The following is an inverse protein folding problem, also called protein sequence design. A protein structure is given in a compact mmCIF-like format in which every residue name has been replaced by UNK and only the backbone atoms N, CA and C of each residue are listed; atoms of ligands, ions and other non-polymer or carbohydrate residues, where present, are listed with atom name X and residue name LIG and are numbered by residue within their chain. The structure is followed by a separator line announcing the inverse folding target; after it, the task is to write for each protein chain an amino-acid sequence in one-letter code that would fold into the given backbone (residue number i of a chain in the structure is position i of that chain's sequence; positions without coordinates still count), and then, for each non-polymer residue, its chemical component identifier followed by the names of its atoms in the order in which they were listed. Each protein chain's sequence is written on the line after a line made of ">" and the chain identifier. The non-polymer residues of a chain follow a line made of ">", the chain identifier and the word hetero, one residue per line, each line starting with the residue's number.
data_IF_177367477078
#
_entry.id   IF_177367477078
#
_cell.length_a   1.000
_cell.length_b   1.000
_cell.length_c   1.000
_cell.angle_alpha   90.00
_cell.angle_beta   90.00
_cell.angle_gamma   90.00
#
_symmetry.space_group_name_H-M   'P 1'
#
loop_
_entity.id
_entity.type
_entity.pdbx_description
1 polymer ?
#
# COMPACT_ATOMS: atom_id res chain seq x y z
N UNK A 1 -10.99 42.64 -12.93
CA UNK A 1 -10.15 41.80 -12.31
C UNK A 1 -9.91 41.77 -10.75
N UNK A 2 -10.09 41.11 -9.85
CA UNK A 2 -10.13 41.32 -8.73
C UNK A 2 -8.93 40.59 -8.17
N UNK A 3 -7.70 41.47 -7.56
CA UNK A 3 -6.61 40.95 -6.60
C UNK A 3 -7.17 41.02 -5.56
N UNK A 4 -6.78 39.27 -5.17
CA UNK A 4 -6.86 39.45 -3.37
C UNK A 4 -5.67 39.36 -2.80
N UNK A 5 -5.24 40.67 -2.43
CA UNK A 5 -3.79 40.21 -1.34
C UNK A 5 -4.09 39.83 -0.69
N UNK A 6 -3.16 39.08 -0.25
CA UNK A 6 -3.20 38.16 0.99
C UNK A 6 -2.66 38.74 2.12
N UNK A 7 -3.47 38.86 3.28
CA UNK A 7 -3.03 39.26 4.80
C UNK A 7 -1.92 39.03 5.04
N UNK A 8 -0.74 39.82 4.98
CA UNK A 8 0.47 39.32 5.67
C UNK A 8 0.31 38.36 7.11
N UNK A 9 -0.25 38.90 7.97
CA UNK A 9 -0.23 38.26 9.17
C UNK A 9 -0.82 37.09 9.47
N UNK A 10 -1.45 36.72 8.14
CA UNK A 10 -1.74 35.22 7.79
C UNK A 10 -0.56 34.02 7.48
N UNK A 11 0.73 35.01 7.48
CA UNK A 11 1.53 34.39 7.15
C UNK A 11 2.47 33.65 8.35
N UNK A 12 2.79 34.38 9.72
CA UNK A 12 2.99 34.60 11.12
C UNK A 12 2.15 33.27 11.99
N UNK A 13 0.67 33.03 11.34
CA UNK A 13 0.18 32.01 12.48
C UNK A 13 1.59 30.63 12.25
N UNK A 14 1.47 30.18 13.50
CA UNK A 14 1.83 28.93 13.68
C UNK A 14 1.58 27.46 12.80
N UNK A 15 2.20 26.80 12.19
CA UNK A 15 2.11 26.17 10.89
C UNK A 15 1.24 24.78 11.94
N UNK A 16 -0.10 24.23 11.83
CA UNK A 16 -0.29 23.08 12.66
C UNK A 16 1.00 21.74 12.57
N UNK A 17 0.89 21.01 13.17
CA UNK A 17 1.38 19.92 13.24
C UNK A 17 1.28 18.79 12.18
N UNK A 18 2.02 18.28 11.96
CA UNK A 18 1.31 16.88 10.68
C UNK A 18 0.18 16.38 11.26
N UNK A 19 0.45 15.83 12.41
CA UNK A 19 -0.39 14.83 13.17
C UNK A 19 -1.38 15.83 13.40
N UNK A 20 -1.73 17.56 14.16
CA UNK A 20 -2.58 17.73 14.08
C UNK A 20 -3.28 18.38 12.54
N UNK A 21 -2.72 18.18 11.64
CA UNK A 21 -3.52 18.51 9.97
C UNK A 21 -3.94 16.98 9.91
N UNK A 22 -3.62 15.83 10.01
CA UNK A 22 -4.22 14.54 10.14
C UNK A 22 -5.40 14.29 10.87
N UNK A 23 -5.48 14.64 12.27
CA UNK A 23 -6.26 14.92 13.28
C UNK A 23 -7.31 15.45 12.80
N UNK A 24 -7.22 16.82 12.46
CA UNK A 24 -8.50 18.24 12.23
C UNK A 24 -9.39 17.37 10.35
N UNK A 25 -8.45 16.92 9.73
CA UNK A 25 -8.67 16.46 8.53
C UNK A 25 -9.10 15.01 8.61
N UNK A 26 -9.44 14.75 9.39
CA UNK A 26 -9.60 12.81 9.72
C UNK A 26 -9.20 12.05 8.61
N UNK A 27 -7.66 12.59 8.24
CA UNK A 27 -6.93 11.53 7.04
C UNK A 27 -6.22 10.34 8.22
N UNK A 28 -6.09 9.59 7.52
CA UNK A 28 -4.98 8.61 8.13
C UNK A 28 -3.51 8.75 7.57
N UNK A 29 -2.84 8.15 8.12
CA UNK A 29 -0.78 8.56 7.85
C UNK A 29 -0.52 7.97 6.11
N UNK A 30 0.22 8.84 5.64
CA UNK A 30 0.31 8.94 4.48
C UNK A 30 1.19 7.70 4.39
N UNK A 31 1.66 6.98 5.06
CA UNK A 31 2.46 5.33 5.47
C UNK A 31 1.37 4.52 5.05
N UNK A 32 0.11 4.40 5.87
CA UNK A 32 -1.34 3.51 5.94
C UNK A 32 -1.56 3.44 4.41
N UNK A 33 -1.90 4.90 3.92
CA UNK A 33 -2.69 4.73 2.71
C UNK A 33 -1.44 4.19 2.09
N UNK A 34 -0.51 4.81 1.54
CA UNK A 34 0.67 3.48 0.83
C UNK A 34 0.59 2.27 0.88
N UNK A 35 0.80 1.97 1.77
CA UNK A 35 0.53 0.53 2.48
C UNK A 35 -0.57 -0.23 1.65
N UNK A 36 -2.19 0.47 1.62
CA UNK A 36 -3.11 -0.04 1.88
C UNK A 36 -3.28 -0.07 0.25
N UNK A 37 -2.80 1.16 -0.78
CA UNK A 37 -2.65 1.10 -2.34
C UNK A 37 -1.53 -0.11 -2.61
N UNK A 38 -0.76 -0.37 -2.13
CA UNK A 38 0.55 -1.38 -2.17
C UNK A 38 -0.10 -2.63 -2.06
N UNK A 39 -0.96 -2.85 -1.05
CA UNK A 39 -1.82 -4.22 -1.02
C UNK A 39 -3.14 -4.31 -2.04
N UNK A 40 -3.21 -3.24 -2.39
CA UNK A 40 -4.61 -3.52 -3.10
C UNK A 40 -4.16 -3.74 -4.24
N UNK A 41 -3.08 -3.03 -4.35
CA UNK A 41 -1.97 -3.61 -6.23
C UNK A 41 -1.51 -4.69 -6.20
N UNK A 42 -0.74 -5.24 -5.21
CA UNK A 42 -0.87 -6.47 -4.87
C UNK A 42 -1.95 -8.02 -5.17
N UNK A 43 -2.59 -7.52 -4.51
CA UNK A 43 -4.01 -8.37 -4.51
C UNK A 43 -4.20 -8.54 -5.93
N UNK A 44 -4.91 -7.46 -6.28
CA UNK A 44 -4.78 -7.51 -8.56
C UNK A 44 -4.13 -8.06 -8.98
N UNK A 45 -2.79 -7.94 -9.10
CA UNK A 45 -1.79 -9.02 -10.13
C UNK A 45 -1.79 -10.11 -9.00
N UNK A 46 -1.98 -10.39 -7.59
CA UNK A 46 -2.44 -12.34 -7.30
C UNK A 46 -3.21 -12.75 -8.50
N UNK A 47 -4.31 -11.96 -7.93
CA UNK A 47 -5.51 -12.50 -8.75
C UNK A 47 -6.02 -12.32 -10.61
N UNK A 48 -5.02 -11.78 -10.87
CA UNK A 48 -5.14 -11.06 -12.27
C UNK A 48 -6.03 -10.26 -12.78
N UNK A 49 -6.88 -9.70 -11.44
CA UNK A 49 -7.19 -8.15 -12.18
C UNK A 49 -6.60 -7.59 -12.97
N UNK A 50 -5.19 -7.04 -12.73
CA UNK A 50 -4.32 -6.01 -13.55
C UNK A 50 -3.82 -6.51 -14.88
N UNK A 51 -4.26 -5.65 -15.34
CA UNK A 51 -3.83 -5.48 -17.04
C UNK A 51 -2.26 -5.60 -17.30
N UNK A 52 -1.47 -5.06 -15.95
CA UNK A 52 0.04 -5.19 -15.87
C UNK A 52 1.10 -6.13 -16.85
N UNK A 53 1.41 -6.15 -17.84
CA UNK A 53 2.22 -7.80 -18.07
C UNK A 53 3.83 -7.87 -16.96
N UNK A 54 3.08 -9.09 -16.16
CA UNK A 54 3.62 -9.92 -15.19
C UNK A 54 4.79 -10.82 -15.53
N UNK A 55 5.49 -10.59 -17.05
CA UNK A 55 6.54 -11.11 -17.69
C UNK A 55 7.41 -12.05 -17.22
N UNK A 56 7.74 -12.70 -16.23
CA UNK A 56 9.07 -13.14 -15.53
C UNK A 56 8.23 -12.41 -13.84
N UNK A 57 7.40 -13.06 -13.50
CA UNK A 57 6.75 -13.15 -12.27
C UNK A 57 6.12 -14.78 -12.27
N UNK A 58 6.27 -15.49 -11.26
CA UNK A 58 5.91 -16.55 -11.04
C UNK A 58 5.00 -16.66 -9.82
N UNK A 59 3.98 -17.08 -9.49
CA UNK A 59 3.57 -17.25 -8.34
C UNK A 59 3.56 -18.85 -8.78
N UNK A 60 4.17 -19.39 -7.26
CA UNK A 60 4.20 -20.63 -6.83
C UNK A 60 3.44 -20.69 -5.58
N UNK A 61 2.69 -22.05 -5.15
CA UNK A 61 2.24 -22.64 -3.95
C UNK A 61 3.77 -22.94 -2.98
N UNK A 62 4.03 -22.24 -1.90
CA UNK A 62 4.68 -22.76 -0.81
C UNK A 62 4.48 -24.31 -0.09
N UNK A 63 5.20 -25.22 -0.65
CA UNK A 63 5.47 -26.17 0.45
C UNK A 63 5.80 -25.80 1.63
N UNK A 64 6.58 -24.82 2.22
CA UNK A 64 7.15 -24.81 3.05
C UNK A 64 6.24 -23.98 4.67
N UNK A 65 6.13 -23.91 5.74
CA UNK A 65 5.46 -23.57 6.70
C UNK A 65 6.21 -22.46 6.68
N UNK A 66 4.76 -21.45 6.37
CA UNK A 66 4.37 -19.94 6.54
C UNK A 66 3.30 -19.42 4.93
N UNK A 67 3.82 -18.17 4.34
CA UNK A 67 2.67 -17.90 4.09
C UNK A 67 2.62 -19.11 2.35
N UNK A 68 1.23 -19.22 2.10
CA UNK A 68 0.97 -20.16 0.61
C UNK A 68 1.37 -20.05 -0.80
N UNK A 69 2.01 -18.78 -0.77
CA UNK A 69 2.46 -18.21 -1.83
C UNK A 69 3.67 -17.61 -2.01
N UNK A 70 4.67 -18.51 -3.22
CA UNK A 70 5.68 -18.14 -3.15
C UNK A 70 5.89 -16.88 -4.73
N UNK A 71 6.12 -15.83 -4.04
CA UNK A 71 6.84 -15.22 -5.44
C UNK A 71 8.08 -15.02 -5.87
N UNK A 72 7.88 -15.63 -7.42
CA UNK A 72 9.83 -15.19 -7.92
C UNK A 72 9.52 -14.32 -9.34
N UNK A 73 10.85 -14.33 -8.92
CA UNK A 73 11.04 -13.22 -10.36
C UNK A 73 12.55 -13.49 -11.08
N UNK A 74 12.14 -13.04 -11.92
CA UNK A 74 13.83 -12.84 -13.12
C UNK A 74 14.46 -11.70 -12.52
N UNK A 75 15.68 -12.29 -11.86
CA UNK A 75 16.31 -10.95 -10.69
C UNK A 75 17.24 -9.83 -11.85
N UNK A 76 16.66 -8.45 -11.91
CA UNK A 76 17.91 -7.79 -11.67
C UNK A 76 19.37 -7.75 -11.12
N UNK A 77 20.31 -7.32 -10.88
CA UNK A 77 21.56 -7.22 -10.27
C UNK A 77 21.69 -6.12 -9.76
N UNK A 78 20.60 -5.97 -9.22
CA UNK A 78 20.62 -4.50 -8.22
C UNK A 78 20.59 -4.80 -6.75
N UNK A 79 20.94 -4.28 -6.00
CA UNK A 79 20.93 -3.87 -4.22
C UNK A 79 19.52 -3.54 -3.50
N UNK A 80 19.13 -2.28 -4.62
CA UNK A 80 17.48 -1.30 -4.24
C UNK A 80 16.16 -2.66 -4.07
N UNK A 81 16.46 -3.78 -3.77
CA UNK A 81 15.49 -4.70 -3.71
C UNK A 81 14.76 -4.90 -2.39
N UNK A 82 14.73 -4.65 -1.35
CA UNK A 82 13.98 -4.26 -0.16
C UNK A 82 13.34 -3.40 -0.02
N UNK A 83 13.63 -2.61 -0.84
CA UNK A 83 12.38 -1.23 -1.05
C UNK A 83 11.37 -1.23 -2.74
N UNK A 84 11.75 -2.14 -3.30
CA UNK A 84 11.08 -2.50 -4.54
C UNK A 84 9.31 -3.54 -3.92
N UNK A 85 8.72 -2.34 -4.94
CA UNK A 85 7.37 -2.52 -4.74
C UNK A 85 7.06 -3.84 -4.39
N UNK A 86 7.63 -5.02 -4.90
CA UNK A 86 6.77 -6.20 -5.31
C UNK A 86 7.26 -7.00 -3.61
N UNK A 87 8.82 -6.67 -3.30
CA UNK A 87 9.33 -7.31 -2.44
C UNK A 87 8.27 -6.76 -0.76
N UNK A 88 7.80 -5.24 -0.82
CA UNK A 88 7.38 -4.82 0.40
C UNK A 88 5.99 -5.06 0.54
N UNK A 89 5.18 -5.57 -0.26
CA UNK A 89 4.21 -5.51 -0.86
C UNK A 89 3.78 -7.24 -0.09
N UNK A 90 4.86 -8.51 -0.80
CA UNK A 90 4.44 -9.86 -0.35
C UNK A 90 4.45 -9.51 1.26
N UNK A 91 6.05 -8.95 1.74
CA UNK A 91 6.06 -8.82 3.63
C UNK A 91 4.76 -8.37 3.89
N UNK A 92 3.94 -7.46 3.63
CA UNK A 92 2.99 -6.97 4.35
C UNK A 92 2.14 -7.45 3.94
N UNK A 93 1.65 -8.39 3.15
CA UNK A 93 0.42 -8.99 2.79
C UNK A 93 0.35 -10.76 3.36
N UNK A 94 1.88 -11.25 3.68
CA UNK A 94 2.09 -12.07 4.29
C UNK A 94 1.57 -12.11 6.31
N UNK A 95 2.11 -10.32 6.52
CA UNK A 95 1.58 -9.95 7.68
C UNK A 95 0.36 -9.85 8.01
N UNK A 96 -0.67 -9.92 6.93
CA UNK A 96 -2.27 -9.85 7.00
C UNK A 96 -2.44 -11.03 8.06
N UNK A 97 -3.99 -11.36 8.40
CA UNK A 97 -4.06 -12.27 8.71
C UNK A 97 -4.77 -13.31 7.85
N UNK A 98 -4.89 -14.70 8.13
CA UNK A 98 -4.86 -15.60 6.95
C UNK A 98 -6.65 -15.58 6.30
N UNK A 99 -7.33 -14.76 7.59
CA UNK A 99 -8.71 -14.65 6.79
C UNK A 99 -9.12 -13.50 5.67
N UNK A 100 -8.69 -12.71 5.96
CA UNK A 100 -8.07 -11.68 5.11
C UNK A 100 -7.39 -11.80 3.73
N UNK A 101 -5.97 -12.54 3.61
CA UNK A 101 -5.44 -13.06 2.94
C UNK A 101 -6.58 -14.28 1.95
N UNK A 102 -7.44 -14.49 2.42
CA UNK A 102 -8.35 -15.41 1.83
C UNK A 102 -9.22 -14.80 0.84
N UNK A 103 -9.58 -13.51 1.18
CA UNK A 103 -10.34 -12.81 0.36
C UNK A 103 -10.12 -12.81 -1.13
N UNK A 104 -10.78 -13.31 -2.25
CA UNK A 104 -10.96 -13.06 -3.39
C UNK A 104 -11.26 -12.31 -4.29
N UNK A 105 -12.76 -11.24 -3.43
CA UNK A 105 -13.20 -10.35 -4.19
C UNK A 105 -12.55 -9.16 -3.62
N UNK A 106 -11.86 -8.19 -4.58
CA UNK A 106 -10.75 -7.41 -4.53
C UNK A 106 -12.17 -5.86 -3.67
N UNK A 107 -13.22 -5.89 -3.47
CA UNK A 107 -14.02 -4.53 -2.70
C UNK A 107 -13.52 -5.26 -1.24
N UNK A 108 -13.96 -6.64 -0.75
CA UNK A 108 -14.28 -7.43 0.42
C UNK A 108 -12.59 -7.05 1.04
N UNK A 109 -11.79 -7.36 0.18
CA UNK A 109 -10.10 -7.47 0.79
C UNK A 109 -9.83 -5.62 0.85
N UNK A 110 -10.27 -4.83 0.31
CA UNK A 110 -10.09 -3.47 0.46
C UNK A 110 -10.83 -2.95 1.72
N UNK A 111 -11.71 -3.42 2.21
CA UNK A 111 -12.71 -3.01 3.24
C UNK A 111 -11.95 -3.56 4.73
N UNK A 112 -11.17 -4.86 4.61
CA UNK A 112 -10.89 -5.56 5.96
C UNK A 112 -9.70 -4.89 5.89
N UNK A 113 -8.35 -4.54 4.75
CA UNK A 113 -7.23 -4.32 4.48
C UNK A 113 -7.66 -2.76 5.48
N UNK A 114 -7.93 -2.03 5.11
CA UNK A 114 -8.65 -0.20 5.42
C UNK A 114 -8.94 -0.90 7.13
N UNK A 115 -9.96 -1.24 7.82
CA UNK A 115 -9.89 -1.56 8.73
C UNK A 115 -8.90 -2.30 9.79
N UNK A 116 -8.23 -2.55 9.34
CA UNK A 116 -6.43 -3.86 9.57
C UNK A 116 -5.09 -2.70 10.18
N UNK A 117 -5.48 -1.82 9.15
CA UNK A 117 -4.56 -0.92 9.07
C UNK A 117 -4.80 0.66 10.21
N UNK A 118 -3.78 0.71 10.66
CA UNK A 118 -4.03 2.00 11.60
C UNK A 118 -4.20 3.82 11.04
#
# INVERSE_FOLDING_TARGET
>A
MHIYNRDPKLRSSPRPSYEDRLFHLQLKKLSTRRAVIDLKFFHSILYRYSKINLSGVSFKESRTRGPKIKLSFKRAKTSVRQNAFLHRSKKQFGSLPIRIQSLEKQQDFLIAVDNFLP
#
